data_IF_323709722718
#
_entry.id   IF_323709722718
#
_cell.length_a   1.000
_cell.length_b   1.000
_cell.length_c   1.000
_cell.angle_alpha   90.00
_cell.angle_beta   90.00
_cell.angle_gamma   90.00
#
_symmetry.space_group_name_H-M   'P 1'
#
loop_
_entity.id
_entity.type
_entity.pdbx_description
1 polymer ?
#
# COMPACT_ATOMS: atom_id res chain seq x y z
N UNK A 1 -19.70 -7.16 10.26
CA UNK A 1 -19.01 -6.39 10.62
C UNK A 1 -17.44 -6.58 9.72
N UNK A 2 -16.75 -7.64 9.76
CA UNK A 2 -15.46 -7.46 9.29
C UNK A 2 -15.92 -6.79 7.61
N UNK A 3 -16.24 -7.04 6.81
CA UNK A 3 -16.62 -7.43 5.60
C UNK A 3 -16.95 -5.65 4.83
N UNK A 4 -17.62 -4.81 5.90
CA UNK A 4 -17.81 -3.46 6.27
C UNK A 4 -16.81 -3.10 6.88
N UNK A 5 -15.91 -3.08 7.91
CA UNK A 5 -14.89 -2.68 7.79
C UNK A 5 -13.08 -3.11 7.10
N UNK A 6 -13.54 -4.14 6.24
CA UNK A 6 -12.27 -4.48 5.17
C UNK A 6 -12.71 -3.19 4.07
N UNK A 7 -14.41 -2.95 3.39
CA UNK A 7 -14.44 -2.32 2.30
C UNK A 7 -13.88 -0.80 3.09
N UNK A 8 -14.01 -0.18 4.16
CA UNK A 8 -13.80 1.32 4.54
C UNK A 8 -13.05 1.09 4.30
N UNK A 9 -11.65 0.71 4.85
CA UNK A 9 -9.94 0.49 4.74
C UNK A 9 -9.92 0.62 3.31
N UNK A 10 -10.30 -0.14 2.37
CA UNK A 10 -10.35 -0.25 1.16
C UNK A 10 -10.82 0.83 0.59
N UNK A 11 -11.74 1.50 0.67
CA UNK A 11 -12.16 2.85 -0.13
C UNK A 11 -11.43 4.00 0.66
N UNK A 12 -11.05 4.01 1.88
CA UNK A 12 -9.58 4.75 1.84
C UNK A 12 -8.70 5.06 1.18
N UNK A 13 -7.72 3.87 0.82
CA UNK A 13 -6.80 3.73 0.19
C UNK A 13 -7.09 3.92 -1.14
N UNK A 14 -8.77 3.53 -1.68
CA UNK A 14 -8.98 4.05 -3.36
C UNK A 14 -8.71 5.54 -3.36
N UNK A 15 -9.33 6.18 -2.43
CA UNK A 15 -9.31 7.56 -2.33
C UNK A 15 -8.01 8.74 -2.23
N UNK A 16 -7.04 7.70 -1.37
CA UNK A 16 -5.61 8.40 -1.49
C UNK A 16 -5.20 8.38 -2.66
N UNK A 17 -4.90 6.66 -3.27
CA UNK A 17 -4.87 6.64 -4.10
C UNK A 17 -4.86 7.60 -5.49
N UNK A 18 -6.19 7.72 -5.45
CA UNK A 18 -7.13 8.62 -6.68
C UNK A 18 -6.62 10.10 -6.36
N UNK A 19 -6.47 10.52 -5.52
CA UNK A 19 -5.58 11.97 -5.18
C UNK A 19 -3.84 12.05 -5.49
N UNK A 20 -3.47 10.72 -5.29
CA UNK A 20 -1.97 10.45 -5.41
C UNK A 20 -1.67 10.71 -7.29
N UNK A 21 -2.73 9.78 -8.04
CA UNK A 21 -2.35 9.80 -9.33
C UNK A 21 -3.38 10.88 -9.80
N UNK A 22 -3.93 11.95 -9.41
CA UNK A 22 -4.23 12.83 -10.26
C UNK A 22 -3.05 14.05 -10.01
N UNK A 23 -2.31 13.95 -9.18
CA UNK A 23 -1.50 14.94 -9.05
C UNK A 23 -0.10 14.23 -9.49
N UNK A 24 -0.04 13.29 -9.84
CA UNK A 24 0.99 12.60 -10.28
C UNK A 24 1.13 12.86 -11.93
N UNK A 25 0.17 12.60 -12.48
CA UNK A 25 -0.69 12.39 -13.87
C UNK A 25 -0.46 14.73 -14.28
N UNK A 26 -0.63 15.11 -13.09
CA UNK A 26 -0.99 16.41 -13.67
C UNK A 26 0.09 17.23 -14.26
N UNK A 27 0.03 17.60 -15.68
CA UNK A 27 1.01 18.40 -16.08
C UNK A 27 1.38 19.62 -15.37
N UNK A 28 3.01 20.63 -15.63
CA UNK A 28 2.81 21.16 -14.60
C UNK A 28 2.38 22.89 -15.07
N UNK A 29 1.77 22.63 -16.30
CA UNK A 29 0.75 24.11 -16.63
C UNK A 29 -0.30 23.99 -16.25
N UNK A 30 -1.00 22.92 -15.68
CA UNK A 30 -2.35 22.88 -15.38
C UNK A 30 -1.91 23.12 -13.31
N UNK A 31 -2.68 24.06 -13.23
CA UNK A 31 -2.44 24.30 -11.51
C UNK A 31 -3.37 23.06 -10.62
N UNK A 32 -2.91 22.57 -10.22
CA UNK A 32 -3.34 21.24 -9.39
C UNK A 32 -4.65 21.24 -8.90
N UNK A 33 -5.78 20.42 -9.65
CA UNK A 33 -7.12 20.79 -9.40
C UNK A 33 -7.53 20.83 -7.92
N UNK A 34 -8.06 22.17 -8.00
CA UNK A 34 -8.63 22.21 -6.50
C UNK A 34 -9.65 21.48 -6.23
N UNK A 35 -10.15 20.31 -7.15
CA UNK A 35 -11.49 19.65 -7.08
C UNK A 35 -11.22 18.16 -7.00
N UNK A 36 -9.65 17.70 -7.19
CA UNK A 36 -9.34 16.63 -7.33
C UNK A 36 -9.58 15.51 -5.98
N UNK A 37 -9.90 16.13 -4.44
CA UNK A 37 -10.03 14.88 -3.56
C UNK A 37 -11.75 15.05 -4.01
N UNK A 38 -12.59 15.72 -4.03
CA UNK A 38 -13.89 16.13 -4.51
C UNK A 38 -13.97 15.08 -5.64
N UNK A 39 -13.31 14.92 -6.76
CA UNK A 39 -14.06 14.38 -7.73
C UNK A 39 -13.32 12.59 -7.57
N UNK A 40 -12.39 12.49 -6.76
CA UNK A 40 -12.21 11.41 -6.80
C UNK A 40 -12.94 10.72 -5.76
N UNK A 41 -13.46 11.53 -4.63
CA UNK A 41 -14.63 10.85 -3.56
C UNK A 41 -16.13 10.35 -4.42
N UNK A 42 -16.18 11.58 -5.07
CA UNK A 42 -17.27 11.32 -6.01
C UNK A 42 -17.27 10.06 -7.09
N UNK A 43 -15.99 9.28 -7.76
CA UNK A 43 -15.72 8.52 -8.48
C UNK A 43 -15.80 7.55 -7.62
N UNK A 44 -14.98 6.99 -6.41
CA UNK A 44 -15.12 5.90 -5.30
C UNK A 44 -16.54 5.54 -4.70
N UNK A 45 -17.61 6.67 -4.42
CA UNK A 45 -18.79 6.39 -4.20
C UNK A 45 -20.12 6.45 -5.65
N UNK A 46 -19.33 6.85 -6.52
CA UNK A 46 -20.16 6.32 -7.88
C UNK A 46 -19.67 5.01 -8.74
N UNK A 47 -19.23 4.96 -9.37
CA UNK A 47 -19.06 3.72 -10.69
C UNK A 47 -17.65 2.99 -9.73
N UNK A 48 -17.17 3.38 -8.94
CA UNK A 48 -16.07 2.56 -8.46
C UNK A 48 -16.45 1.81 -7.32
N UNK A 49 -17.55 1.87 -6.63
CA UNK A 49 -18.45 1.64 -5.70
C UNK A 49 -18.23 0.00 -5.55
N UNK A 50 -18.71 -0.81 -6.48
CA UNK A 50 -19.13 -1.98 -7.09
C UNK A 50 -17.46 -2.92 -6.61
N UNK A 51 -16.75 -2.02 -7.65
CA UNK A 51 -15.35 -2.56 -7.62
C UNK A 51 -14.30 -2.74 -5.54
N UNK A 52 -14.56 -1.75 -4.85
CA UNK A 52 -14.46 -1.40 -3.67
C UNK A 52 -15.37 -2.05 -2.71
N UNK A 53 -16.04 -2.36 -3.44
CA UNK A 53 -17.42 -3.72 -2.45
C UNK A 53 -16.79 -5.40 -2.87
N UNK A 54 -15.93 -5.32 -3.80
CA UNK A 54 -15.92 -6.53 -4.57
C UNK A 54 -14.85 -6.43 -4.43
N UNK A 55 -13.74 -6.05 -3.56
CA UNK A 55 -12.45 -6.34 -2.48
C UNK A 55 -12.33 -6.71 -1.77
N UNK A 56 -12.64 -5.64 -0.82
CA UNK A 56 -13.49 -5.71 0.63
C UNK A 56 -13.77 -7.30 1.21
N UNK A 57 -14.81 -7.92 0.23
CA UNK A 57 -15.80 -9.16 -0.16
C UNK A 57 -14.49 -10.11 -0.22
N UNK A 58 -13.41 -10.10 -1.39
CA UNK A 58 -12.41 -10.66 -1.50
C UNK A 58 -11.48 -10.68 -0.32
N UNK A 59 -11.46 -9.78 0.32
CA UNK A 59 -10.60 -9.95 1.58
C UNK A 59 -10.77 -10.70 2.58
N UNK A 60 -12.08 -9.88 2.57
CA UNK A 60 -13.19 -10.98 3.92
C UNK A 60 -12.88 -12.55 3.64
N UNK A 61 -13.46 -13.21 2.50
CA UNK A 61 -13.08 -14.37 2.31
C UNK A 61 -11.69 -14.93 2.58
N UNK A 62 -10.58 -14.31 1.91
CA UNK A 62 -9.44 -14.80 2.45
C UNK A 62 -8.92 -14.66 3.63
N UNK A 63 -9.67 -13.84 4.85
CA UNK A 63 -9.33 -13.95 6.07
C UNK A 63 -10.39 -14.68 6.65
N UNK A 64 -11.29 -15.23 6.45
CA UNK A 64 -12.32 -16.42 6.72
C UNK A 64 -11.97 -17.42 6.29
N UNK A 65 -11.13 -17.97 5.39
CA UNK A 65 -10.34 -19.45 4.74
C UNK A 65 -9.45 -19.28 5.75
N UNK A 66 -8.02 -18.34 5.99
CA UNK A 66 -6.74 -18.04 7.04
C UNK A 66 -7.55 -18.98 8.13
N UNK A 67 -8.50 -18.65 8.95
CA UNK A 67 -9.08 -18.40 10.08
C UNK A 67 -9.74 -20.09 10.43
N UNK A 68 -10.49 -20.36 9.51
CA UNK A 68 -10.72 -21.51 9.12
C UNK A 68 -9.17 -23.07 8.54
N UNK A 69 -8.42 -22.86 8.10
CA UNK A 69 -6.99 -23.76 8.28
C UNK A 69 -6.55 -22.94 9.40
N UNK A 70 -6.12 -22.16 10.13
CA UNK A 70 -5.70 -22.23 11.52
C UNK A 70 -6.41 -22.48 12.50
N UNK A 71 -7.57 -23.12 12.56
CA UNK A 71 -8.65 -23.32 13.21
C UNK A 71 -8.71 -24.94 13.19
N UNK A 72 -8.51 -25.46 11.46
CA UNK A 72 -8.05 -26.73 11.77
C UNK A 72 -6.55 -27.44 12.04
N UNK A 73 -5.53 -26.26 11.93
CA UNK A 73 -4.41 -26.58 12.67
C UNK A 73 -4.39 -27.12 14.07
N UNK A 74 -5.38 -26.54 15.23
CA UNK A 74 -5.20 -26.95 16.69
C UNK A 74 -6.04 -28.29 16.70
N UNK A 75 -6.47 -28.56 15.90
CA UNK A 75 -7.28 -29.89 15.87
C UNK A 75 -6.41 -31.35 15.33
N UNK A 76 -5.54 -30.90 13.94
CA UNK A 76 -4.97 -32.43 13.53
C UNK A 76 -3.47 -31.87 13.68
N UNK A 77 -3.49 -32.39 14.39
CA UNK A 77 -1.80 -32.36 14.43
C UNK A 77 -1.19 -34.12 14.07
N UNK A 78 -0.72 -34.21 12.73
CA UNK A 78 -0.63 -35.71 11.91
C UNK A 78 0.16 -35.92 10.65
N UNK A 79 1.08 -34.91 10.12
CA UNK A 79 1.33 -35.17 8.94
C UNK A 79 2.18 -34.16 8.20
N UNK A 80 3.22 -34.65 7.37
CA UNK A 80 4.20 -33.12 6.79
C UNK A 80 3.60 -32.89 5.29
N UNK A 81 2.35 -33.79 4.77
CA UNK A 81 1.45 -33.21 3.37
C UNK A 81 0.54 -32.06 4.33
N UNK A 82 -0.17 -31.96 5.28
CA UNK A 82 -0.88 -31.33 5.82
C UNK A 82 0.11 -30.07 5.78
N UNK A 83 0.70 -29.99 6.42
CA UNK A 83 2.06 -28.86 6.66
C UNK A 83 2.38 -28.21 5.10
N UNK A 84 2.61 -29.34 3.87
CA UNK A 84 2.61 -28.61 3.26
C UNK A 84 1.60 -27.90 2.11
N UNK A 85 0.68 -28.17 2.38
CA UNK A 85 -0.74 -27.85 1.60
C UNK A 85 -1.24 -26.44 2.27
N UNK A 86 -0.68 -26.75 3.88
CA UNK A 86 -1.09 -25.45 4.34
C UNK A 86 -0.32 -24.18 4.12
N UNK A 87 0.57 -24.39 4.09
CA UNK A 87 1.82 -23.52 3.76
C UNK A 87 1.66 -23.07 2.22
N UNK A 88 1.11 -23.77 1.27
CA UNK A 88 0.91 -23.42 -0.11
C UNK A 88 -0.09 -22.98 -0.09
N UNK A 89 -1.57 -23.14 0.73
CA UNK A 89 -2.69 -22.32 0.70
C UNK A 89 -2.45 -21.14 1.27
N UNK A 90 -1.87 -20.65 2.69
CA UNK A 90 -1.73 -19.19 2.87
C UNK A 90 -0.68 -18.85 2.03
N UNK A 91 0.43 -19.51 1.46
CA UNK A 91 1.57 -18.91 0.26
C UNK A 91 -0.19 -18.13 -0.65
N UNK A 92 -0.87 -19.20 -1.31
CA UNK A 92 -1.16 -18.53 -2.12
C UNK A 92 -2.63 -17.53 -1.69
N UNK A 93 -3.15 -17.62 -0.50
CA UNK A 93 -3.92 -16.89 -0.25
C UNK A 93 -2.90 -14.81 0.16
N UNK A 94 -2.28 -15.15 0.79
CA UNK A 94 -1.14 -13.70 0.43
C UNK A 94 -0.88 -13.65 -0.70
N UNK A 95 -0.70 -14.36 -1.61
CA UNK A 95 -0.61 -14.11 -3.19
C UNK A 95 -2.07 -12.80 -3.77
N UNK A 96 -2.98 -13.46 -3.01
CA UNK A 96 -3.80 -13.18 -3.29
C UNK A 96 -4.62 -11.47 -3.19
N UNK A 97 -3.94 -11.75 -1.69
CA UNK A 97 -4.12 -10.39 -0.93
C UNK A 97 -3.07 -9.39 -1.72
N UNK A 98 -2.36 -9.38 -1.77
CA UNK A 98 -1.16 -9.01 -2.54
C UNK A 98 -1.61 -8.46 -3.76
N UNK A 99 -2.20 -9.38 -4.53
CA UNK A 99 -2.15 -9.15 -6.13
C UNK A 99 -3.75 -8.20 -5.81
N UNK A 100 -4.52 -8.37 -4.72
CA UNK A 100 -6.04 -7.32 -4.44
C UNK A 100 -5.11 -6.39 -4.12
N UNK A 101 -4.57 -5.92 -3.64
CA UNK A 101 -3.84 -4.00 -2.83
C UNK A 101 -3.36 -3.26 -4.55
N UNK A 102 -2.77 -4.81 -5.26
CA UNK A 102 -2.10 -3.73 -6.45
C UNK A 102 -3.63 -3.63 -7.15
N UNK A 103 -4.41 -4.12 -7.06
CA UNK A 103 -5.58 -4.18 -8.50
C UNK A 103 -6.49 -2.78 -7.87
N UNK A 104 -6.77 -2.86 -6.52
CA UNK A 104 -7.48 -1.57 -5.92
C UNK A 104 -6.84 -0.36 -6.30
N UNK A 105 -5.37 -0.05 -6.27
CA UNK A 105 -4.35 0.91 -6.54
C UNK A 105 -4.45 1.02 -7.82
N UNK A 106 -4.40 0.43 -8.89
CA UNK A 106 -4.89 0.72 -9.87
C UNK A 106 -5.74 0.52 -10.46
N UNK A 107 -7.08 0.31 -9.66
CA UNK A 107 -8.52 0.66 -10.53
C UNK A 107 -8.80 2.00 -9.99
N UNK A 108 -8.00 2.78 -8.43
CA UNK A 108 -8.13 3.84 -8.67
C UNK A 108 -7.54 4.80 -9.43
N UNK A 109 -6.25 4.26 -10.30
CA UNK A 109 -5.63 5.25 -10.88
C UNK A 109 -6.61 4.84 -12.56
N UNK A 110 -7.34 4.13 -13.07
CA UNK A 110 -7.86 4.17 -14.30
C UNK A 110 -8.91 4.12 -14.04
N UNK A 111 -9.94 4.08 -12.87
CA UNK A 111 -11.41 4.14 -12.98
C UNK A 111 -11.97 2.55 -13.77
N UNK A 112 -11.05 1.81 -13.91
CA UNK A 112 -12.08 0.48 -14.85
C UNK A 112 -12.61 -0.44 -13.91
N UNK A 113 -13.50 -1.10 -14.31
CA UNK A 113 -13.80 -2.33 -13.40
C UNK A 113 -12.92 -3.42 -12.76
N UNK A 114 -13.27 -4.27 -11.53
CA UNK A 114 -12.34 -5.03 -11.09
C UNK A 114 -11.80 -5.94 -11.50
N UNK A 115 -12.30 -6.38 -12.62
CA UNK A 115 -11.48 -7.81 -13.13
C UNK A 115 -10.44 -7.38 -14.69
N UNK A 116 -11.19 -5.87 -14.98
CA UNK A 116 -9.94 -5.32 -15.91
C UNK A 116 -8.91 -5.08 -15.36
N UNK A 117 -8.62 -3.93 -14.20
CA UNK A 117 -7.99 -4.03 -13.01
C UNK A 117 -7.10 -5.27 -12.59
N UNK A 118 -7.55 -6.18 -12.42
CA UNK A 118 -6.62 -7.30 -11.78
C UNK A 118 -6.27 -7.76 -13.05
N UNK A 119 -6.28 -8.05 -14.28
CA UNK A 119 -5.59 -8.40 -15.39
C UNK A 119 -4.40 -7.46 -15.59
N UNK A 120 -4.44 -6.11 -15.85
CA UNK A 120 -3.77 -5.36 -16.05
C UNK A 120 -2.56 -5.37 -14.91
N UNK A 121 -2.89 -5.21 -13.71
CA UNK A 121 -2.14 -5.28 -12.52
C UNK A 121 -1.59 -6.41 -12.42
N UNK A 122 -1.73 -7.83 -12.99
CA UNK A 122 -1.24 -9.55 -13.29
C UNK A 122 -0.03 -8.63 -14.23
N UNK A 123 -0.38 -8.43 -15.24
CA UNK A 123 0.27 -8.54 -16.36
C UNK A 123 2.03 -7.25 -15.73
N UNK A 124 1.53 -6.36 -15.35
CA UNK A 124 2.47 -5.33 -14.80
C UNK A 124 2.91 -5.75 -13.74
N UNK A 125 2.17 -6.91 -12.75
CA UNK A 125 3.51 -7.07 -12.29
C UNK A 125 4.10 -8.58 -12.49
N UNK A 126 3.57 -9.38 -13.30
CA UNK A 126 4.59 -10.18 -14.12
C UNK A 126 5.52 -9.85 -14.50
N UNK A 127 5.58 -8.51 -15.26
CA UNK A 127 6.46 -8.01 -15.86
C UNK A 127 7.53 -7.60 -15.00
N UNK A 128 7.35 -6.78 -13.99
CA UNK A 128 7.71 -6.27 -13.23
C UNK A 128 7.95 -6.89 -11.28
N UNK A 129 7.98 -8.34 -11.49
CA UNK A 129 7.50 -8.80 -9.82
C UNK A 129 8.88 -8.34 -8.69
N UNK A 130 9.75 -8.65 -9.09
CA UNK A 130 11.11 -8.50 -8.17
C UNK A 130 10.95 -6.65 -7.90
N UNK A 131 11.13 -5.83 -8.84
CA UNK A 131 10.61 -4.49 -8.53
C UNK A 131 9.64 -4.06 -7.42
N UNK A 132 8.67 -4.61 -7.85
CA UNK A 132 7.63 -3.74 -7.13
C UNK A 132 7.18 -5.13 -5.39
N UNK A 133 7.92 -5.81 -5.43
CA UNK A 133 8.06 -6.92 -4.14
C UNK A 133 9.19 -6.06 -3.48
N UNK A 134 10.28 -5.84 -3.95
CA UNK A 134 11.76 -4.92 -3.43
C UNK A 134 10.94 -3.68 -2.95
N UNK A 135 10.39 -2.67 -3.76
CA UNK A 135 9.67 -1.19 -3.30
C UNK A 135 8.90 -1.16 -2.13
N UNK A 136 7.65 -2.32 -2.02
CA UNK A 136 7.37 -2.38 -0.88
C UNK A 136 7.84 -3.11 -0.35
N UNK A 137 8.69 -3.91 0.20
CA UNK A 137 9.45 -4.42 1.08
C UNK A 137 10.18 -3.38 1.79
N UNK A 138 11.09 -2.49 1.01
CA UNK A 138 12.31 -1.59 0.95
C UNK A 138 11.91 -0.66 2.13
N UNK A 139 10.22 -0.14 1.07
CA UNK A 139 9.62 0.93 2.04
C UNK A 139 8.98 0.73 3.32
N UNK A 140 8.18 -0.52 3.49
CA UNK A 140 7.84 -0.53 4.57
C UNK A 140 8.84 -1.13 5.83
N UNK A 141 9.74 -1.87 5.47
CA UNK A 141 11.02 -1.81 6.36
C UNK A 141 11.71 -0.20 6.78
N UNK A 142 12.15 0.56 5.66
CA UNK A 142 12.74 1.63 5.89
C UNK A 142 11.60 2.88 6.84
N UNK A 143 10.06 2.79 6.62
CA UNK A 143 9.30 3.26 6.91
C UNK A 143 9.26 2.93 8.54
N UNK A 144 8.95 1.64 8.97
CA UNK A 144 9.06 0.62 10.60
C UNK A 144 10.33 1.01 10.97
N UNK A 145 11.54 1.06 10.58
CA UNK A 145 12.59 1.80 11.11
C UNK A 145 12.99 2.54 11.89
N UNK A 146 12.44 4.23 10.45
CA UNK A 146 12.32 5.46 11.14
C UNK A 146 11.22 5.42 12.23
N UNK A 147 10.10 5.12 12.45
CA UNK A 147 9.18 5.02 13.60
C UNK A 147 9.94 4.29 14.92
N UNK A 148 10.16 2.85 14.50
CA UNK A 148 11.00 2.66 15.47
C UNK A 148 12.19 3.39 16.05
N UNK A 149 12.85 4.02 15.41
CA UNK A 149 13.80 5.21 16.14
C UNK A 149 13.18 6.48 16.68
N UNK A 150 11.87 6.98 16.50
CA UNK A 150 11.72 7.94 16.47
C UNK A 150 10.62 8.08 17.75
N UNK A 151 10.07 6.49 17.81
CA UNK A 151 9.35 5.43 18.72
C UNK A 151 9.71 5.73 20.24
N UNK A 152 11.64 5.26 19.65
CA UNK A 152 12.96 4.87 20.89
C UNK A 152 12.96 6.38 21.54
N UNK A 153 13.72 8.09 20.59
CA UNK A 153 13.82 8.93 20.97
C UNK A 153 12.75 9.31 21.57
N UNK A 154 11.20 9.36 21.00
CA UNK A 154 10.27 10.24 22.56
C UNK A 154 10.23 8.96 23.78
N UNK A 155 10.45 7.95 23.52
CA UNK A 155 9.91 6.47 25.02
C UNK A 155 11.40 7.48 25.83
N UNK A 156 12.60 7.72 25.61
CA UNK A 156 13.77 8.42 26.40
C UNK A 156 13.06 9.59 26.60
N UNK A 157 12.96 10.70 25.51
CA UNK A 157 12.71 11.77 26.05
C UNK A 157 11.39 11.92 27.03
N UNK A 158 10.20 11.08 27.04
CA UNK A 158 9.09 10.89 28.00
C UNK A 158 9.61 10.49 29.03
N UNK A 159 10.37 9.88 29.13
CA UNK A 159 11.12 9.28 30.32
C UNK A 159 11.93 10.16 30.88
N UNK A 160 12.72 11.46 30.66
CA UNK A 160 13.64 12.09 31.15
C UNK A 160 12.55 13.28 31.75
N UNK A 161 11.63 13.84 30.94
CA UNK A 161 10.91 14.83 31.40
C UNK A 161 9.91 14.11 32.49
N UNK A 162 9.41 12.96 32.45
CA UNK A 162 8.65 12.65 33.25
C UNK A 162 9.72 12.16 34.93
N UNK A 163 10.65 12.58 34.58
CA UNK A 163 11.57 12.57 35.83
C UNK A 163 12.07 13.78 36.57
N UNK A 164 11.84 14.49 35.35
CA UNK A 164 12.17 16.29 36.00
C UNK A 164 11.32 17.19 36.40
N UNK A 165 10.06 17.13 35.73
CA UNK A 165 9.14 17.79 35.73
C UNK A 165 8.06 17.25 37.18
N UNK A 166 7.69 16.46 37.24
CA UNK A 166 7.33 15.84 38.88
C UNK A 166 7.62 14.94 39.65
N UNK A 167 8.03 15.96 40.93
CA UNK A 167 7.95 15.15 42.18
C UNK A 167 6.93 14.83 42.72
N UNK A 168 5.11 14.83 42.07
CA UNK A 168 4.37 14.30 42.19
C UNK A 168 3.89 12.81 41.86
N UNK A 169 4.17 12.17 42.64
CA UNK A 169 3.12 10.62 42.85
C UNK A 169 2.87 9.91 41.79
N UNK A 170 1.63 9.47 41.93
CA UNK A 170 1.28 7.97 40.78
C UNK A 170 0.53 8.66 39.47
N UNK A 171 -0.31 9.99 39.96
CA UNK A 171 -1.12 10.76 38.87
C UNK A 171 -0.20 10.98 37.61
N UNK A 172 0.99 11.26 37.79
CA UNK A 172 1.93 12.09 36.92
C UNK A 172 2.15 11.02 35.65
N UNK A 173 2.64 9.46 35.95
CA UNK A 173 2.71 8.69 35.61
C UNK A 173 2.01 7.99 34.35
N UNK A 174 0.32 8.07 35.09
CA UNK A 174 -0.80 8.11 33.79
C UNK A 174 -1.20 8.85 32.81
N UNK A 175 -0.80 10.00 32.91
CA UNK A 175 -0.89 11.57 31.96
C UNK A 175 0.30 11.06 30.88
N UNK A 176 1.43 10.84 31.43
CA UNK A 176 2.77 10.35 30.31
C UNK A 176 2.48 9.24 29.55
N UNK A 177 1.95 8.15 30.49
CA UNK A 177 1.55 6.95 29.52
C UNK A 177 0.40 7.62 28.73
N UNK A 178 -0.34 7.97 29.21
CA UNK A 178 -2.13 8.62 28.38
C UNK A 178 -0.78 9.50 26.67
N UNK A 179 -0.38 10.23 27.16
CA UNK A 179 0.03 11.32 26.07
C UNK A 179 1.24 9.88 24.91
N UNK A 180 1.71 9.11 25.72
CA UNK A 180 2.49 8.45 24.73
C UNK A 180 1.81 7.22 23.65
N UNK A 181 0.52 7.16 24.07
CA UNK A 181 -0.45 6.12 23.82
C UNK A 181 -1.21 6.57 22.58
N UNK A 182 -0.99 7.83 22.84
CA UNK A 182 -1.78 8.95 21.66
C UNK A 182 -0.53 9.38 20.91
N UNK A 183 -0.14 9.71 21.16
CA UNK A 183 1.65 9.45 19.75
C UNK A 183 1.35 8.37 18.81
N UNK A 184 1.75 7.20 19.71
CA UNK A 184 2.10 6.07 18.99
C UNK A 184 1.01 5.62 18.05
N UNK A 185 -0.48 6.44 18.42
CA UNK A 185 -1.66 5.71 17.23
C UNK A 185 -1.42 6.93 16.03
N UNK A 186 -1.13 8.29 16.65
CA UNK A 186 -0.92 9.07 15.55
C UNK A 186 0.40 8.90 14.50
N UNK A 187 1.08 8.52 15.25
CA UNK A 187 2.17 8.30 14.70
C UNK A 187 2.36 6.28 13.29
N UNK A 188 2.03 5.79 14.52
CA UNK A 188 1.11 4.21 13.35
C UNK A 188 0.38 4.83 12.27
N UNK A 189 -0.78 5.70 12.43
CA UNK A 189 -1.89 6.14 11.10
C UNK A 189 -0.87 6.64 10.48
N UNK A 190 -0.28 8.02 10.31
CA UNK A 190 0.66 8.40 9.96
C UNK A 190 1.54 7.42 8.48
N UNK A 191 2.04 6.76 9.52
CA UNK A 191 3.13 5.57 8.54
C UNK A 191 1.92 4.62 7.75
N UNK A 192 0.88 4.40 8.54
CA UNK A 192 0.04 3.34 7.51
C UNK A 192 -0.35 4.34 6.23
N UNK A 193 -0.89 5.66 6.26
CA UNK A 193 -1.32 6.27 5.21
C UNK A 193 0.46 6.22 4.06
N UNK A 194 1.52 6.64 4.79
CA UNK A 194 2.68 6.77 4.06
C UNK A 194 2.82 5.29 3.13
N UNK A 195 3.02 4.78 3.73
CA UNK A 195 3.40 3.14 3.17
C UNK A 195 2.16 2.98 1.84
N UNK A 196 0.88 3.55 2.02
CA UNK A 196 -0.08 3.27 0.56
C UNK A 196 0.19 4.58 -0.49
N UNK A 197 0.91 5.49 0.27
CA UNK A 197 1.15 6.71 -1.00
C UNK A 197 2.17 6.42 -1.39
N UNK A 198 3.41 5.70 -1.02
CA UNK A 198 4.65 5.20 -1.49
C UNK A 198 4.38 3.78 -2.31
N UNK A 199 3.65 3.10 -2.31
CA UNK A 199 2.96 1.89 -3.13
C UNK A 199 2.06 2.85 -4.28
N UNK A 200 0.91 4.00 -3.82
CA UNK A 200 0.68 4.22 -5.27
C UNK A 200 1.26 4.94 -5.86
N UNK A 201 2.57 5.67 -5.78
CA UNK A 201 3.69 6.56 -6.10
C UNK A 201 4.17 5.46 -7.23
N UNK A 202 4.96 4.18 -6.70
CA UNK A 202 5.28 3.16 -7.39
C UNK A 202 4.84 2.48 -8.12
N UNK A 203 3.14 2.41 -8.29
CA UNK A 203 2.61 2.09 -9.34
C UNK A 203 2.35 2.61 -10.22
N UNK A 204 1.92 4.43 -10.34
CA UNK A 204 1.94 5.46 -11.54
C UNK A 204 3.24 5.25 -11.77
N UNK A 205 4.53 5.30 -11.33
CA UNK A 205 5.60 5.05 -11.97
C UNK A 205 5.87 3.89 -12.94
N UNK A 206 5.01 2.70 -12.36
CA UNK A 206 5.37 1.32 -13.42
C UNK A 206 3.96 1.24 -14.57
N UNK A 207 3.21 2.36 -14.58
CA UNK A 207 2.23 2.63 -15.97
C UNK A 207 2.88 3.54 -16.33
N UNK A 208 3.46 4.60 -15.74
CA UNK A 208 4.42 5.25 -16.91
C UNK A 208 5.57 4.68 -17.74
N UNK A 209 6.21 3.96 -17.33
CA UNK A 209 7.33 3.37 -17.98
C UNK A 209 6.85 2.24 -18.81
N UNK A 210 5.26 1.66 -18.76
CA UNK A 210 5.00 0.39 -19.32
C UNK A 210 4.30 1.08 -21.08
N UNK A 211 3.82 2.56 -20.38
CA UNK A 211 2.95 3.58 -21.68
C UNK A 211 4.20 3.68 -22.35
N UNK A 212 5.64 4.16 -21.90
CA UNK A 212 7.07 5.17 -22.22
C UNK A 212 6.60 6.07 -22.14
N UNK A 213 5.66 7.09 -21.05
CA UNK A 213 5.56 7.99 -20.93
C UNK A 213 6.24 8.60 -19.84
N UNK A 214 7.17 9.82 -19.39
CA UNK A 214 7.24 10.30 -18.58
C UNK A 214 6.86 11.47 -17.85
N UNK A 215 5.73 11.47 -16.79
CA UNK A 215 4.89 12.43 -16.18
C UNK A 215 5.53 13.28 -15.59
N UNK A 216 6.61 12.82 -14.81
CA UNK A 216 7.61 13.65 -13.71
C UNK A 216 8.69 13.06 -14.15
N UNK A 217 10.02 13.72 -14.36
CA UNK A 217 10.91 13.23 -14.04
C UNK A 217 11.99 12.91 -12.68
N UNK A 218 11.34 13.79 -11.53
CA UNK A 218 12.17 13.91 -10.81
C UNK A 218 11.85 12.39 -10.21
N UNK A 219 10.57 12.16 -9.94
CA UNK A 219 10.03 10.23 -9.63
C UNK A 219 10.99 9.80 -10.65
N UNK A 220 11.41 9.36 -11.77
CA UNK A 220 12.19 8.67 -12.75
C UNK A 220 13.04 8.71 -12.10
N UNK A 221 13.91 9.99 -11.98
CA UNK A 221 15.46 9.18 -10.98
C UNK A 221 15.84 9.10 -9.97
N UNK A 222 14.98 8.91 -8.89
CA UNK A 222 14.74 8.50 -7.86
C UNK A 222 14.50 6.78 -8.41
N UNK A 223 13.55 6.48 -9.31
CA UNK A 223 13.39 5.08 -9.15
C UNK A 223 13.79 4.16 -10.00
N UNK A 224 15.16 4.45 -10.93
CA UNK A 224 16.00 4.36 -12.28
C UNK A 224 17.13 3.66 -11.56
N UNK A 225 17.17 3.98 -10.45
CA UNK A 225 18.47 3.42 -9.51
C UNK A 225 17.84 1.80 -8.59
N UNK A 226 16.34 2.06 -8.57
CA UNK A 226 16.26 0.37 -8.15
C UNK A 226 16.66 -0.70 -8.95
N UNK A 227 17.41 -2.12 -8.69
CA UNK A 227 17.59 -3.22 -9.23
C UNK A 227 16.46 -3.92 -10.10
N UNK A 228 15.83 -3.25 -10.86
CA UNK A 228 14.78 -3.70 -11.93
C UNK A 228 15.22 -4.71 -12.57
N UNK A 229 14.24 -5.67 -12.22
CA UNK A 229 14.93 -7.29 -13.22
C UNK A 229 14.91 -6.68 -14.49
N UNK A 230 16.00 -6.48 -15.34
CA UNK A 230 16.44 -6.48 -16.73
C UNK A 230 15.69 -7.39 -17.98
N UNK A 231 14.38 -7.41 -18.43
CA UNK A 231 14.37 -8.00 -19.15
C UNK A 231 13.22 -7.61 -20.58
N UNK A 232 13.39 -6.17 -20.70
CA UNK A 232 13.22 -5.75 -21.47
C UNK A 232 14.24 -4.70 -22.23
N UNK A 233 15.20 -4.97 -23.10
CA UNK A 233 15.71 -3.97 -23.71
C UNK A 233 15.22 -4.54 -25.02
N UNK A 234 13.87 -3.61 -24.94
CA UNK A 234 13.27 -3.92 -26.50
C UNK A 234 14.56 -2.52 -27.16
N UNK A 235 14.62 -3.28 -28.12
CA UNK A 235 15.40 -2.22 -29.35
C UNK A 235 15.27 -1.02 -29.76
N UNK A 236 15.60 -0.13 -29.05
CA UNK A 236 15.06 1.32 -30.09
C UNK A 236 15.86 0.96 -31.21
N UNK A 237 15.50 0.74 -32.10
CA UNK A 237 15.91 1.49 -33.27
C UNK A 237 15.92 2.77 -34.23
N UNK A 238 17.26 3.31 -34.47
CA UNK A 238 16.99 4.61 -34.85
C UNK A 238 15.81 5.11 -36.16
N UNK A 239 15.18 5.39 -35.43
CA UNK A 239 14.15 6.15 -36.54
C UNK A 239 14.70 7.24 -37.18
N UNK A 240 15.40 7.33 -38.44
CA UNK A 240 15.67 8.31 -39.26
C UNK A 240 14.54 9.43 -39.82
N UNK A 241 15.15 10.33 -39.43
CA UNK A 241 14.09 11.17 -40.02
C UNK A 241 14.85 11.47 -41.59
N UNK A 242 13.34 11.32 -42.43
CA UNK A 242 13.50 11.64 -44.17
C UNK A 242 12.40 11.06 -44.40
N UNK A 243 11.33 11.77 -45.00
CA UNK A 243 10.81 12.56 -45.91
C UNK A 243 10.16 13.68 -45.89
#
# INVERSE_FOLDING_TARGET
>A
MLWSLTSMIEAQVYVITGTIAQWYFAKEEDSVPRRSIRSSLRNAFGPSSGTICLSGLLIGIVRVVRTAVDSARREDASGIVNLVLQCCVNMLLSWIEFLNKFTINFAAITGEAYCTSARMSYELLKRNLLSAVFVETVSTRLLGGIVFVFSAIYAIAAWGILKGVTDLGVDSYFVALLAWAVLIVVLGFFIHVLDNVVDTVYICYAIDRDKGEVCKQDVHEVYVHLPISRNSRSTVGPRTLGV
#
